data_IF_664295369809
#
_entry.id   IF_664295369809
#
_cell.length_a   1.000
_cell.length_b   1.000
_cell.length_c   1.000
_cell.angle_alpha   90.00
_cell.angle_beta   90.00
_cell.angle_gamma   90.00
#
_symmetry.space_group_name_H-M   'P 1'
#
loop_
_entity.id
_entity.type
_entity.pdbx_description
1 polymer ?
#
# COMPACT_ATOMS: atom_id res chain seq x y z
N UNK A 1 -8.45 22.46 3.75
CA UNK A 1 -7.35 22.20 4.19
C UNK A 1 -6.86 20.67 4.37
N UNK A 2 -7.95 20.34 5.11
CA UNK A 2 -7.81 18.89 5.21
C UNK A 2 -7.90 17.79 3.85
N UNK A 3 -8.45 18.49 2.79
CA UNK A 3 -7.93 17.43 1.57
C UNK A 3 -6.25 17.56 1.10
N UNK A 4 -5.47 18.58 0.95
CA UNK A 4 -4.04 18.96 0.99
C UNK A 4 -3.52 17.58 2.07
N UNK A 5 -3.77 17.86 3.05
CA UNK A 5 -3.35 16.89 4.30
C UNK A 5 -3.33 15.45 3.84
N UNK A 6 -4.82 15.07 3.20
CA UNK A 6 -5.65 13.82 2.74
C UNK A 6 -4.12 12.99 1.59
N UNK A 7 -4.12 14.31 0.41
CA UNK A 7 -3.38 14.11 -0.95
C UNK A 7 -2.04 13.89 -0.15
N UNK A 8 -1.48 14.72 0.54
CA UNK A 8 -0.31 14.34 0.98
C UNK A 8 0.41 13.04 1.94
N UNK A 9 -0.54 12.31 2.60
CA UNK A 9 -0.27 11.27 3.46
C UNK A 9 -0.67 10.63 2.46
N UNK A 10 -1.62 10.39 1.60
CA UNK A 10 -1.80 9.26 0.61
C UNK A 10 -0.90 9.19 -0.51
N UNK A 11 0.26 10.38 -0.74
CA UNK A 11 0.94 10.21 -1.45
C UNK A 11 2.54 9.59 -0.93
N UNK A 12 2.48 9.94 0.39
CA UNK A 12 3.57 9.46 0.87
C UNK A 12 3.57 8.00 1.21
N UNK A 13 2.12 7.81 1.96
CA UNK A 13 1.43 5.88 2.28
C UNK A 13 2.29 5.22 0.49
N UNK A 14 1.73 6.00 -0.46
CA UNK A 14 1.74 5.34 -2.03
C UNK A 14 3.50 4.78 -2.15
N UNK A 15 4.18 6.37 -1.96
CA UNK A 15 5.20 6.32 -1.99
C UNK A 15 6.50 5.28 -1.20
N UNK A 16 5.84 4.84 0.44
CA UNK A 16 6.17 4.37 1.18
C UNK A 16 6.05 2.85 0.69
N UNK A 17 4.59 2.69 0.01
CA UNK A 17 4.63 1.11 -0.46
C UNK A 17 5.46 0.81 -1.94
N UNK A 18 5.65 1.71 -2.70
CA UNK A 18 6.72 1.32 -4.02
C UNK A 18 7.98 0.92 -3.20
N UNK A 19 8.36 2.05 -2.43
CA UNK A 19 9.88 1.98 -1.62
C UNK A 19 10.04 0.09 -0.59
N UNK A 20 9.10 -0.36 -0.26
CA UNK A 20 8.89 -1.70 -0.06
C UNK A 20 9.29 -2.58 -1.32
N UNK A 21 8.70 -2.42 -1.94
CA UNK A 21 9.15 -3.24 -3.29
C UNK A 21 10.31 -2.94 -3.86
N UNK A 22 10.77 -1.87 -4.03
CA UNK A 22 12.22 -1.60 -4.50
C UNK A 22 13.25 -2.13 -3.34
N UNK A 23 13.03 -1.83 -2.02
CA UNK A 23 14.52 -2.67 -1.84
C UNK A 23 14.57 -3.80 -1.17
N UNK A 24 16.07 -4.10 -1.71
CA UNK A 24 16.85 -5.52 -1.26
C UNK A 24 16.82 -5.70 -0.56
N UNK A 25 16.95 -4.98 1.09
CA UNK A 25 17.19 -5.51 2.23
C UNK A 25 15.87 -5.40 2.91
N UNK A 26 15.97 -6.47 3.38
CA UNK A 26 14.55 -6.82 4.06
C UNK A 26 13.96 -6.44 4.74
N UNK A 27 15.34 -5.76 6.13
CA UNK A 27 15.15 -4.82 7.21
C UNK A 27 14.51 -3.49 6.93
N UNK A 28 15.17 -3.19 5.78
CA UNK A 28 14.70 -1.70 5.53
C UNK A 28 13.31 -1.21 4.82
N UNK A 29 12.70 -2.63 3.68
CA UNK A 29 11.63 -3.00 3.09
C UNK A 29 10.75 -2.83 4.33
N UNK A 30 11.04 -3.87 5.64
CA UNK A 30 10.28 -4.13 6.78
C UNK A 30 9.42 -2.23 7.67
N UNK A 31 10.54 -1.42 7.21
CA UNK A 31 10.26 -0.08 8.00
C UNK A 31 10.15 0.43 6.97
N UNK A 32 10.24 0.44 5.62
CA UNK A 32 9.15 1.81 4.89
C UNK A 32 7.77 1.08 5.06
N UNK A 33 7.68 -0.76 5.23
CA UNK A 33 5.93 -0.82 5.53
C UNK A 33 5.43 -0.32 6.47
N UNK A 34 6.17 0.09 7.90
CA UNK A 34 5.65 0.45 9.02
C UNK A 34 5.36 2.13 8.83
N UNK A 35 6.41 2.47 7.70
CA UNK A 35 6.02 3.98 7.47
C UNK A 35 4.69 4.09 6.38
N UNK A 36 4.04 3.53 6.19
CA UNK A 36 3.25 3.12 5.09
C UNK A 36 2.05 2.63 5.28
N UNK A 37 1.70 1.45 6.92
CA UNK A 37 0.81 1.54 8.17
C UNK A 37 0.55 2.78 8.63
N UNK A 38 1.98 3.47 9.06
CA UNK A 38 1.48 4.28 9.97
C UNK A 38 0.82 5.51 9.33
N UNK A 39 1.35 6.06 8.12
CA UNK A 39 0.71 7.00 6.96
C UNK A 39 -0.86 6.85 6.61
N UNK A 40 -0.90 5.69 7.06
CA UNK A 40 -2.27 5.04 6.27
C UNK A 40 -3.22 4.91 7.46
N UNK A 41 -2.68 4.80 8.86
CA UNK A 41 -3.61 5.16 9.86
C UNK A 41 -3.49 7.13 9.94
N UNK A 42 -3.08 7.87 9.46
CA UNK A 42 -3.35 9.08 9.37
C UNK A 42 -4.74 9.50 8.03
N UNK A 43 -4.39 8.42 7.50
CA UNK A 43 -5.59 8.52 6.45
C UNK A 43 -6.87 8.22 7.05
N UNK A 44 -6.70 6.99 8.09
CA UNK A 44 -8.27 6.67 8.66
C UNK A 44 -8.71 8.10 9.64
N UNK A 45 -8.00 8.63 10.49
CA UNK A 45 -8.22 9.51 10.95
C UNK A 45 -8.67 10.71 10.46
N UNK A 46 -8.14 11.21 8.85
CA UNK A 46 -8.75 11.87 8.05
C UNK A 46 -10.00 11.51 7.43
N UNK A 47 -10.39 10.22 7.34
CA UNK A 47 -11.73 9.73 6.93
C UNK A 47 -12.85 9.42 8.01
N UNK A 48 -12.59 9.89 9.43
CA UNK A 48 -13.45 9.65 10.71
C UNK A 48 -13.99 8.41 11.17
N UNK A 49 -12.52 7.61 10.70
CA UNK A 49 -12.57 6.13 10.81
C UNK A 49 -11.70 5.93 12.21
N UNK A 50 -11.58 6.77 13.41
CA UNK A 50 -11.07 6.71 14.51
C UNK A 50 -10.90 5.48 15.14
N UNK A 51 -11.84 4.20 15.26
CA UNK A 51 -11.33 3.15 15.90
C UNK A 51 -10.06 2.19 14.93
N UNK A 52 -10.30 2.11 13.92
CA UNK A 52 -9.88 2.28 12.86
C UNK A 52 -8.32 1.91 12.71
N UNK A 53 -8.27 3.45 12.85
CA UNK A 53 -7.04 4.07 12.62
C UNK A 53 -6.21 3.54 13.97
N UNK A 54 -6.40 3.86 15.27
CA UNK A 54 -6.15 3.63 16.60
C UNK A 54 -5.70 1.57 16.43
N UNK A 55 -6.28 0.98 16.07
CA UNK A 55 -6.07 -1.10 15.53
C UNK A 55 -5.68 -0.33 14.98
N UNK A 56 -4.92 0.27 13.69
CA UNK A 56 -3.84 0.54 12.94
C UNK A 56 -2.73 0.45 13.02
N UNK A 57 -2.34 1.51 14.18
CA UNK A 57 -0.94 1.85 15.12
C UNK A 57 -0.76 0.69 16.06
N UNK A 58 -1.95 0.27 16.68
CA UNK A 58 -1.26 -0.91 17.72
C UNK A 58 -1.40 -2.14 17.40
N UNK A 59 -2.06 -2.78 16.60
CA UNK A 59 -1.99 -4.18 15.92
C UNK A 59 -1.47 -4.35 14.87
N UNK A 60 -1.61 -3.38 13.44
CA UNK A 60 -0.40 -3.76 12.32
C UNK A 60 0.77 -2.54 12.57
N UNK A 61 1.08 -1.89 12.57
CA UNK A 61 2.10 -0.78 12.87
C UNK A 61 3.25 -1.35 14.26
N UNK A 62 2.56 -1.50 15.58
CA UNK A 62 2.88 -2.05 16.07
C UNK A 62 3.35 -3.72 16.55
N UNK A 63 2.22 -4.47 17.00
CA UNK A 63 2.19 -5.62 17.10
C UNK A 63 2.51 -6.28 16.18
N UNK A 64 2.37 -6.80 15.04
CA UNK A 64 3.01 -7.45 13.77
C UNK A 64 4.01 -7.42 13.45
N UNK A 65 4.54 -5.84 13.04
CA UNK A 65 5.18 -5.43 12.33
C UNK A 65 6.14 -5.68 12.95
N UNK A 66 6.41 -5.33 14.61
CA UNK A 66 7.48 -5.18 15.41
C UNK A 66 7.99 -6.74 15.59
N UNK A 67 7.05 -7.81 15.42
CA UNK A 67 7.39 -9.38 15.42
C UNK A 67 7.75 -10.03 14.28
N UNK A 68 7.58 -8.96 13.31
CA UNK A 68 7.95 -9.22 11.70
C UNK A 68 9.19 -8.85 11.34
N UNK A 69 9.82 -7.56 12.34
CA UNK A 69 10.93 -7.16 12.13
C UNK A 69 12.27 -7.34 13.24
N UNK A 70 11.47 -8.31 14.32
CA UNK A 70 12.09 -9.00 15.11
C UNK A 70 12.44 -10.39 14.46
N UNK A 71 11.86 -11.27 13.98
CA UNK A 71 11.70 -12.59 13.16
C UNK A 71 12.64 -12.51 11.64
N UNK A 72 12.74 -11.23 11.04
CA UNK A 72 13.29 -11.23 10.35
C UNK A 72 14.75 -11.00 10.50
N UNK A 73 15.28 -10.27 11.97
CA UNK A 73 16.57 -9.96 12.28
C UNK A 73 17.03 -10.98 12.79
N UNK A 74 16.17 -12.30 13.61
CA UNK A 74 16.62 -13.60 14.18
C UNK A 74 16.90 -14.17 12.59
N UNK A 75 16.13 -14.29 11.39
CA UNK A 75 16.74 -15.23 10.56
C UNK A 75 17.61 -14.90 9.51
N UNK A 76 18.59 -13.59 9.72
CA UNK A 76 19.55 -12.88 9.03
C UNK A 76 19.22 -13.57 7.64
N UNK A 77 18.29 -12.97 7.04
CA UNK A 77 18.21 -13.82 5.60
C UNK A 77 20.05 -13.05 4.64
N UNK A 78 20.39 -13.70 3.89
CA UNK A 78 21.21 -13.41 3.29
C UNK A 78 20.69 -12.06 1.94
N UNK A 79 21.85 -11.28 1.60
CA UNK A 79 21.71 -10.05 0.82
C UNK A 79 21.67 -10.84 -0.22
N UNK A 80 20.89 -11.85 -1.26
CA UNK A 80 20.88 -12.52 -2.25
C UNK A 80 21.83 -11.16 -3.67
N UNK A 81 22.58 -10.94 -4.13
CA UNK A 81 22.74 -10.40 -4.84
C UNK A 81 22.35 -10.17 -6.56
N UNK A 82 21.51 -11.42 -6.27
CA UNK A 82 20.63 -11.97 -7.77
C UNK A 82 19.17 -12.19 -7.67
N UNK A 83 19.04 -10.80 -6.89
CA UNK A 83 17.58 -10.06 -7.27
C UNK A 83 17.61 -9.31 -8.20
N UNK A 84 18.89 -9.07 -9.05
CA UNK A 84 18.50 -8.24 -10.15
C UNK A 84 17.84 -8.79 -11.78
N UNK A 85 17.77 -9.69 -11.67
CA UNK A 85 16.69 -10.70 -12.57
C UNK A 85 15.25 -11.06 -12.32
N UNK A 86 15.33 -11.26 -11.00
CA UNK A 86 14.13 -11.28 -10.78
C UNK A 86 13.03 -10.03 -10.67
N UNK A 87 13.85 -9.17 -9.99
CA UNK A 87 13.08 -7.80 -10.11
C UNK A 87 12.72 -7.19 -11.44
N UNK A 88 13.81 -7.56 -12.87
CA UNK A 88 13.35 -7.23 -14.24
C UNK A 88 12.60 -7.99 -14.97
N UNK A 89 12.06 -9.27 -14.55
CA UNK A 89 11.09 -10.25 -14.79
C UNK A 89 9.63 -10.07 -13.99
N UNK A 90 9.93 -9.54 -12.61
CA UNK A 90 8.77 -8.78 -11.84
C UNK A 90 8.09 -7.01 -12.47
N UNK A 91 9.17 -6.73 -12.55
CA UNK A 91 8.85 -5.38 -13.84
C UNK A 91 8.03 -5.62 -14.90
N UNK A 92 8.38 -6.62 -15.73
CA UNK A 92 8.08 -7.13 -16.73
C UNK A 92 6.46 -7.74 -17.17
N UNK A 93 6.27 -8.21 -15.58
CA UNK A 93 5.05 -8.83 -15.72
C UNK A 93 3.91 -7.50 -14.57
N UNK A 94 4.37 -7.14 -13.94
CA UNK A 94 3.62 -6.29 -13.13
C UNK A 94 3.27 -4.61 -13.55
N UNK A 95 4.26 -4.41 -15.14
CA UNK A 95 3.48 -3.29 -15.60
C UNK A 95 2.10 -3.89 -16.34
N UNK A 96 2.40 -4.74 -16.90
CA UNK A 96 1.46 -5.16 -17.92
C UNK A 96 -0.15 -5.59 -16.75
N UNK A 97 0.29 -5.79 -15.77
CA UNK A 97 -1.15 -6.78 -14.92
C UNK A 97 -1.50 -4.97 -13.93
N UNK A 98 -0.27 -4.01 -13.91
CA UNK A 98 -0.78 -2.99 -13.21
C UNK A 98 -1.22 -2.21 -14.42
N UNK A 99 -0.76 -2.16 -15.48
CA UNK A 99 -2.06 -1.52 -16.56
C UNK A 99 -3.19 -2.27 -16.56
N UNK A 100 -3.25 -3.79 -17.20
CA UNK A 100 -4.84 -4.41 -16.58
C UNK A 100 -5.32 -4.18 -15.08
N UNK A 101 -4.90 -4.01 -14.45
CA UNK A 101 -6.01 -3.64 -13.40
C UNK A 101 -6.52 -2.52 -13.49
N UNK A 102 -5.62 -1.30 -14.08
CA UNK A 102 -5.79 -0.07 -14.02
C UNK A 102 -7.14 0.22 -14.64
N UNK A 103 -7.43 -0.59 -15.64
CA UNK A 103 -8.09 -0.79 -17.32
C UNK A 103 -9.76 -1.08 -16.42
N UNK A 104 -9.32 -2.41 -15.79
CA UNK A 104 -10.44 -2.63 -15.17
C UNK A 104 -10.98 -1.73 -14.21
N UNK A 105 -10.44 -0.87 -13.55
CA UNK A 105 -11.06 0.04 -12.26
C UNK A 105 -11.27 1.15 -13.31
N UNK A 106 -11.23 1.46 -14.26
CA UNK A 106 -11.60 2.38 -15.42
C UNK A 106 -12.75 2.12 -15.99
N UNK A 107 -13.31 0.70 -16.25
CA UNK A 107 -13.37 0.27 -16.66
C UNK A 107 -15.36 0.14 -15.70
N UNK A 108 -15.00 -0.30 -14.82
CA UNK A 108 -16.02 -0.60 -13.52
C UNK A 108 -16.44 0.56 -13.00
N UNK A 109 -15.78 1.66 -13.26
CA UNK A 109 -15.96 3.34 -12.83
C UNK A 109 -17.40 3.43 -14.05
N UNK A 110 -16.77 3.67 -15.12
CA UNK A 110 -17.65 3.84 -16.37
C UNK A 110 -18.90 3.22 -16.41
N UNK A 111 -19.26 1.88 -15.82
CA UNK A 111 -19.95 1.29 -15.92
C UNK A 111 -20.91 1.49 -14.82
N UNK A 112 -20.34 2.14 -13.38
CA UNK A 112 -21.23 2.64 -12.55
C UNK A 112 -21.90 3.79 -12.72
N UNK A 113 -21.31 4.27 -12.91
CA UNK A 113 -21.78 6.04 -13.65
C UNK A 113 -22.99 6.00 -14.80
N UNK A 114 -21.99 4.98 -15.73
CA UNK A 114 -23.60 4.14 -16.64
C UNK A 114 -25.11 3.34 -16.32
N UNK A 115 -24.77 3.06 -14.90
CA UNK A 115 -25.82 2.27 -14.13
C UNK A 115 -26.88 3.40 -13.33
N UNK A 116 -26.37 4.57 -12.72
CA UNK A 116 -27.28 5.85 -12.16
C UNK A 116 -28.26 6.30 -12.96
N UNK A 117 -28.18 6.19 -13.97
CA UNK A 117 -29.15 6.89 -14.97
C UNK A 117 -30.87 6.40 -15.25
N UNK A 118 -31.03 4.89 -14.40
CA UNK A 118 -32.17 4.29 -15.13
C UNK A 118 -33.58 4.01 -14.05
N UNK A 119 -32.58 4.33 -12.40
CA UNK A 119 -33.34 4.13 -11.33
C UNK A 119 -34.40 4.99 -10.82
N UNK A 120 -34.78 6.32 -11.45
CA UNK A 120 -35.50 7.89 -11.47
C UNK A 120 -37.04 7.60 -12.03
N UNK A 121 -37.84 6.48 -12.64
CA UNK A 121 -38.72 6.04 -13.13
C UNK A 121 -39.37 4.82 -13.00
N UNK A 122 -39.86 4.45 -11.14
CA UNK A 122 -40.66 4.12 -11.20
C UNK A 122 -41.36 4.65 -9.66
#
# INVERSE_FOLDING_TARGET
>A
MIQILFFFFAALAAGAAINVLVQKHVLYSALSLILMLTATSVLFILLGADFLAVIQIIVYAGAIMVLFVFVIMLLNLPVDEDGADRLRWLKFIGIPLGLFFLFLVTATLWNVQAGTGTQSRL
#
